data_IF_778518018603
#
_entry.id   IF_778518018603
#
_cell.length_a   1.000
_cell.length_b   1.000
_cell.length_c   1.000
_cell.angle_alpha   90.00
_cell.angle_beta   90.00
_cell.angle_gamma   90.00
#
_symmetry.space_group_name_H-M   'P 1'
#
loop_
_entity.id
_entity.type
_entity.pdbx_description
1 polymer ?
#
# COMPACT_ATOMS: atom_id res chain seq x y z
N UNK A 1 60.04 -24.47 -17.84
CA UNK A 1 58.86 -23.37 -18.14
C UNK A 1 57.94 -24.40 -17.22
N UNK A 2 57.22 -24.13 -15.97
CA UNK A 2 56.42 -23.96 -14.77
C UNK A 2 55.40 -25.51 -15.23
N UNK A 3 55.38 -26.05 -14.31
CA UNK A 3 55.18 -25.78 -12.62
C UNK A 3 54.81 -27.22 -12.32
N UNK A 4 55.15 -27.18 -11.26
CA UNK A 4 54.54 -28.27 -9.97
C UNK A 4 52.69 -28.21 -9.63
N UNK A 5 52.24 -29.39 -9.63
CA UNK A 5 50.63 -29.38 -9.17
C UNK A 5 51.04 -30.97 -8.32
N UNK A 6 51.06 -31.34 -7.11
CA UNK A 6 51.03 -32.62 -6.33
C UNK A 6 49.63 -31.71 -5.33
N UNK A 7 48.25 -32.56 -5.23
CA UNK A 7 47.59 -32.63 -4.28
C UNK A 7 46.46 -33.57 -4.35
N UNK A 8 46.50 -34.65 -3.55
CA UNK A 8 45.96 -35.76 -3.54
C UNK A 8 44.88 -35.73 -1.59
N UNK A 9 43.82 -36.01 -1.46
CA UNK A 9 43.09 -36.81 -0.61
C UNK A 9 43.17 -36.13 1.00
N UNK A 10 42.02 -36.19 1.15
CA UNK A 10 41.56 -36.32 2.66
C UNK A 10 40.86 -35.15 3.28
N UNK A 11 40.45 -34.34 3.65
CA UNK A 11 39.44 -34.04 5.21
C UNK A 11 38.28 -33.86 5.23
N UNK A 12 37.78 -35.08 5.43
CA UNK A 12 36.19 -35.03 5.63
C UNK A 12 35.92 -35.04 7.02
N UNK A 13 36.86 -34.08 7.55
CA UNK A 13 36.55 -34.03 9.21
C UNK A 13 36.41 -32.30 9.81
N UNK A 14 36.66 -31.41 8.37
CA UNK A 14 36.15 -30.26 9.00
C UNK A 14 35.05 -29.58 9.07
N UNK A 15 34.24 -30.04 7.78
CA UNK A 15 32.94 -29.85 7.94
C UNK A 15 32.19 -29.56 9.24
N UNK A 16 32.44 -30.54 10.05
CA UNK A 16 31.62 -30.88 11.58
C UNK A 16 31.94 -29.85 12.53
N UNK A 17 32.60 -28.88 12.00
CA UNK A 17 33.39 -27.92 13.16
C UNK A 17 33.03 -25.90 13.06
N UNK A 18 33.39 -26.41 11.92
CA UNK A 18 32.51 -24.29 11.14
C UNK A 18 30.95 -25.03 10.96
N UNK A 19 30.52 -25.61 11.05
CA UNK A 19 29.14 -25.48 11.43
C UNK A 19 28.59 -25.31 12.73
N UNK A 20 29.34 -25.98 13.42
CA UNK A 20 28.86 -25.56 15.12
C UNK A 20 29.42 -23.67 15.23
N UNK A 21 30.47 -23.58 14.50
CA UNK A 21 30.99 -22.07 14.55
C UNK A 21 30.02 -20.99 14.16
N UNK A 22 29.85 -21.19 12.93
CA UNK A 22 28.23 -20.29 12.03
C UNK A 22 27.22 -20.13 12.80
N UNK A 23 26.69 -21.17 13.62
CA UNK A 23 25.02 -21.70 13.84
C UNK A 23 24.87 -20.21 15.26
N UNK A 24 25.92 -20.04 15.72
CA UNK A 24 26.14 -19.01 16.59
C UNK A 24 25.73 -17.44 16.89
N UNK A 25 26.07 -17.02 15.34
CA UNK A 25 26.18 -16.14 14.75
C UNK A 25 24.40 -15.53 14.14
N UNK A 26 23.84 -16.51 13.86
CA UNK A 26 22.93 -16.04 13.29
C UNK A 26 20.82 -17.02 13.86
N UNK A 27 20.81 -16.17 14.96
CA UNK A 27 19.66 -16.89 15.79
C UNK A 27 18.08 -15.99 14.66
N UNK A 28 17.43 -16.95 14.85
CA UNK A 28 15.96 -16.99 14.70
C UNK A 28 15.16 -16.34 15.39
N UNK A 29 15.08 -15.12 15.40
CA UNK A 29 13.72 -14.76 16.32
C UNK A 29 12.49 -14.95 15.96
N UNK A 30 11.34 -15.17 16.49
CA UNK A 30 10.24 -15.77 16.10
C UNK A 30 9.43 -14.33 16.09
N UNK A 31 10.11 -12.90 16.27
CA UNK A 31 9.84 -11.42 16.11
C UNK A 31 9.88 -11.22 15.22
N UNK A 32 10.50 -12.02 14.16
CA UNK A 32 9.89 -11.62 12.27
C UNK A 32 8.97 -11.27 11.97
N UNK A 33 8.26 -12.65 12.26
CA UNK A 33 6.84 -12.67 12.17
C UNK A 33 5.95 -11.73 12.59
N UNK A 34 5.72 -11.22 13.52
CA UNK A 34 5.30 -10.27 14.06
C UNK A 34 5.97 -8.77 13.47
N UNK A 35 6.47 -9.02 13.44
CA UNK A 35 7.21 -7.43 12.90
C UNK A 35 6.54 -7.40 10.94
N UNK A 36 6.62 -8.46 10.38
CA UNK A 36 5.84 -8.38 9.33
C UNK A 36 4.95 -8.84 8.77
N UNK A 37 3.78 -9.35 10.24
CA UNK A 37 2.26 -8.72 10.46
C UNK A 37 1.90 -7.68 10.70
N UNK A 38 2.50 -6.69 11.20
CA UNK A 38 2.33 -5.56 11.54
C UNK A 38 2.70 -4.55 10.64
N UNK A 39 3.63 -4.64 9.46
CA UNK A 39 3.90 -4.12 8.67
C UNK A 39 2.94 -4.51 7.39
N UNK A 40 2.61 -5.70 7.41
CA UNK A 40 1.31 -6.13 6.11
C UNK A 40 0.12 -5.34 6.80
N UNK A 41 -0.52 -5.36 7.78
CA UNK A 41 -2.01 -4.12 8.22
C UNK A 41 -1.34 -2.66 8.41
N UNK A 42 -0.37 -2.29 8.20
CA UNK A 42 -0.09 -1.08 7.97
C UNK A 42 -0.25 -1.00 6.38
N UNK A 43 0.17 -1.72 5.41
CA UNK A 43 0.15 -1.97 3.74
C UNK A 43 -1.01 -1.82 3.61
N UNK A 44 -1.97 -2.80 4.32
CA UNK A 44 -3.61 -3.29 3.72
C UNK A 44 -4.00 -1.74 4.21
N UNK A 45 -4.05 -1.05 5.33
CA UNK A 45 -4.80 -0.19 5.40
C UNK A 45 -4.28 1.13 4.69
N UNK A 46 -2.85 1.73 3.92
CA UNK A 46 -2.59 2.39 3.22
C UNK A 46 -3.34 2.22 1.74
N UNK A 47 -2.94 0.96 1.60
CA UNK A 47 -3.64 0.53 0.10
C UNK A 47 -5.52 0.82 -0.05
N UNK A 48 -6.03 0.17 1.10
CA UNK A 48 -7.57 0.64 2.04
C UNK A 48 -7.68 2.46 1.51
N UNK A 49 -7.11 3.03 2.09
CA UNK A 49 -7.53 4.72 2.08
C UNK A 49 -6.75 4.88 0.61
N UNK A 50 -6.32 4.59 -0.37
CA UNK A 50 -5.19 4.89 -1.39
C UNK A 50 -6.77 4.57 -2.51
N UNK A 51 -7.85 3.62 -2.36
CA UNK A 51 -8.75 2.99 -3.32
C UNK A 51 -9.85 3.46 -2.25
N UNK A 52 -10.15 4.43 -1.48
CA UNK A 52 -11.47 4.61 -0.68
C UNK A 52 -12.02 5.66 -1.33
N UNK A 53 -11.76 6.41 -2.17
CA UNK A 53 -12.94 7.20 -3.43
C UNK A 53 -13.23 6.88 -4.08
N UNK A 54 -12.49 5.75 -4.86
CA UNK A 54 -13.20 5.08 -6.45
C UNK A 54 -14.50 4.50 -6.07
N UNK A 55 -14.44 3.66 -5.15
CA UNK A 55 -16.05 3.26 -5.04
C UNK A 55 -17.10 3.87 -4.63
N UNK A 56 -16.94 4.63 -3.60
CA UNK A 56 -18.05 5.60 -2.94
C UNK A 56 -17.91 7.16 -3.58
N UNK A 57 -17.67 7.21 -5.26
CA UNK A 57 -17.84 8.37 -6.00
C UNK A 57 -19.24 9.05 -6.47
N UNK A 58 -20.41 7.83 -6.41
CA UNK A 58 -21.78 8.31 -6.91
C UNK A 58 -22.43 9.18 -5.17
N UNK A 59 -22.10 8.77 -4.32
CA UNK A 59 -22.15 9.26 -2.94
C UNK A 59 -21.75 10.53 -2.60
N UNK A 60 -20.89 10.80 -3.55
CA UNK A 60 -19.91 11.82 -2.99
C UNK A 60 -20.42 13.37 -3.86
N UNK A 61 -21.18 12.48 -5.25
CA UNK A 61 -22.02 13.64 -5.93
C UNK A 61 -23.24 14.27 -5.23
N UNK A 62 -23.82 13.24 -4.97
CA UNK A 62 -24.83 13.42 -4.25
C UNK A 62 -24.87 14.61 -2.45
N UNK A 63 -23.89 13.98 -1.87
CA UNK A 63 -23.70 14.60 -0.66
C UNK A 63 -22.84 15.97 -0.63
N UNK A 64 -21.88 16.36 -1.66
CA UNK A 64 -21.01 17.12 -1.96
C UNK A 64 -21.33 18.38 -3.41
N UNK A 65 -22.10 17.36 -4.16
CA UNK A 65 -22.33 18.10 -5.29
C UNK A 65 -21.66 18.03 -6.30
N UNK A 66 -20.51 17.64 -6.14
CA UNK A 66 -19.31 17.09 -6.81
C UNK A 66 -19.42 16.79 -8.38
N UNK A 67 -18.92 17.55 -9.08
CA UNK A 67 -18.74 16.66 -10.53
C UNK A 67 -17.83 16.04 -10.84
N UNK A 68 -17.99 15.16 -12.18
CA UNK A 68 -16.68 14.55 -12.45
C UNK A 68 -15.44 14.29 -12.09
N UNK A 69 -14.88 16.01 -12.79
CA UNK A 69 -13.68 16.03 -12.48
C UNK A 69 -13.07 16.28 -11.10
N UNK A 70 -13.81 16.78 -10.31
CA UNK A 70 -13.57 16.69 -8.56
C UNK A 70 -13.31 15.36 -8.19
N UNK A 71 -14.12 14.53 -8.76
CA UNK A 71 -13.41 12.90 -7.87
C UNK A 71 -12.87 12.57 -8.96
N UNK A 72 -12.03 13.03 -9.90
CA UNK A 72 -11.08 12.60 -10.51
C UNK A 72 -9.85 12.57 -10.12
N UNK A 73 -9.88 13.91 -9.67
CA UNK A 73 -8.82 15.13 -9.09
C UNK A 73 -8.44 14.56 -7.98
N UNK A 74 -9.39 14.47 -6.92
CA UNK A 74 -9.15 13.30 -5.65
C UNK A 74 -8.67 12.51 -5.93
N UNK A 75 -8.96 11.53 -6.60
CA UNK A 75 -8.33 10.01 -6.72
C UNK A 75 -7.10 10.91 -7.31
N UNK A 76 -6.44 11.32 -8.13
CA UNK A 76 -5.17 11.69 -8.64
C UNK A 76 -4.40 11.99 -7.99
N UNK A 77 -4.87 12.27 -6.62
CA UNK A 77 -3.92 12.84 -5.77
C UNK A 77 -2.67 11.54 -5.16
N UNK A 78 -2.87 10.14 -5.51
CA UNK A 78 -2.30 9.29 -5.00
C UNK A 78 -1.06 9.16 -6.05
N UNK A 79 -1.08 9.22 -7.39
CA UNK A 79 0.02 9.03 -8.14
C UNK A 79 0.69 10.49 -8.34
N UNK A 80 0.20 11.23 -7.95
CA UNK A 80 0.99 13.37 -7.85
C UNK A 80 1.84 12.79 -6.19
N UNK A 81 1.44 12.85 -5.30
CA UNK A 81 1.84 12.82 -4.05
C UNK A 81 3.27 11.56 -4.19
N UNK A 82 3.00 10.41 -4.82
CA UNK A 82 3.93 9.02 -4.86
C UNK A 82 5.55 10.04 -5.50
N UNK A 83 4.45 10.63 -6.83
CA UNK A 83 6.28 11.29 -7.73
C UNK A 83 6.92 12.34 -6.65
N UNK A 84 6.56 13.23 -5.81
CA UNK A 84 6.95 14.09 -5.15
C UNK A 84 7.46 13.75 -3.74
N UNK A 85 6.99 12.41 -3.09
CA UNK A 85 7.41 11.64 -2.26
C UNK A 85 8.22 10.33 -2.14
N UNK A 86 8.98 9.87 -3.50
CA UNK A 86 9.57 8.77 -3.62
C UNK A 86 10.88 9.26 -3.11
N UNK A 87 11.37 10.57 -3.71
CA UNK A 87 13.15 11.06 -3.58
C UNK A 87 13.07 10.63 -2.44
N UNK A 88 12.20 11.51 -1.11
CA UNK A 88 12.38 11.77 0.32
C UNK A 88 12.19 10.46 0.82
N UNK A 89 10.95 9.65 0.78
CA UNK A 89 11.20 8.28 0.88
C UNK A 89 12.46 7.27 0.76
N UNK A 90 12.82 7.29 -0.13
CA UNK A 90 13.88 6.46 -0.45
C UNK A 90 15.61 7.20 0.19
N UNK A 91 15.39 8.04 0.40
CA UNK A 91 16.29 8.78 1.32
C UNK A 91 15.89 8.30 2.98
N UNK A 92 15.03 8.02 3.51
CA UNK A 92 14.96 8.36 4.71
C UNK A 92 15.11 6.83 5.11
N UNK A 93 14.43 5.75 4.02
CA UNK A 93 14.94 4.27 4.19
C UNK A 93 16.11 4.13 3.81
N UNK A 94 17.54 4.45 2.93
CA UNK A 94 18.77 4.29 3.34
C UNK A 94 19.00 5.12 4.89
N UNK A 95 18.99 6.45 4.70
CA UNK A 95 19.66 6.66 5.87
C UNK A 95 18.93 7.02 7.26
N UNK A 96 18.39 6.37 7.86
CA UNK A 96 17.39 6.76 9.11
C UNK A 96 16.93 5.48 9.20
N UNK A 97 16.90 4.42 8.47
CA UNK A 97 16.40 2.91 8.12
C UNK A 97 15.39 3.03 8.44
N UNK A 98 14.65 1.63 8.88
CA UNK A 98 13.08 1.51 8.35
C UNK A 98 12.51 2.02 9.26
N UNK A 99 13.06 2.01 10.87
CA UNK A 99 11.49 2.38 11.72
C UNK A 99 11.59 4.02 11.34
N UNK A 100 12.51 4.47 11.22
CA UNK A 100 12.08 6.08 11.02
C UNK A 100 11.09 6.35 9.54
N UNK A 101 11.39 5.32 8.50
CA UNK A 101 10.45 5.27 7.32
C UNK A 101 9.03 4.86 7.77
N UNK A 102 8.91 4.29 8.79
CA UNK A 102 7.79 2.87 8.99
C UNK A 102 6.98 4.50 9.61
N UNK A 103 7.73 4.81 11.05
CA UNK A 103 6.98 5.36 11.76
C UNK A 103 6.66 6.88 11.07
N UNK A 104 7.17 7.81 10.07
CA UNK A 104 7.10 8.61 9.26
C UNK A 104 5.95 8.34 7.75
N UNK A 105 5.39 7.25 7.62
CA UNK A 105 4.18 6.26 7.01
C UNK A 105 2.87 6.57 7.73
N UNK A 106 3.30 6.12 8.36
CA UNK A 106 1.98 5.74 9.70
C UNK A 106 1.39 7.14 10.35
N UNK A 107 2.15 8.09 10.23
CA UNK A 107 2.24 9.51 11.01
C UNK A 107 1.46 10.33 9.91
N UNK A 108 2.02 10.25 8.60
CA UNK A 108 1.77 10.92 7.54
C UNK A 108 0.12 10.51 6.93
N UNK A 109 -0.05 9.10 7.20
CA UNK A 109 -1.33 8.25 6.52
C UNK A 109 -2.31 8.59 7.99
N UNK A 110 -2.23 8.66 9.14
CA UNK A 110 -3.11 9.19 10.33
C UNK A 110 -3.11 10.69 10.04
N UNK A 111 -2.02 11.45 9.98
CA UNK A 111 -2.49 13.10 10.36
C UNK A 111 -3.52 13.46 8.54
N UNK A 112 -3.43 12.49 7.78
CA UNK A 112 -4.14 13.07 6.46
C UNK A 112 -5.69 12.20 6.89
N UNK A 113 -5.50 11.40 7.37
CA UNK A 113 -6.95 10.84 8.16
C UNK A 113 -7.65 11.33 9.02
N UNK A 114 -6.97 12.51 9.76
CA UNK A 114 -7.73 13.41 10.64
C UNK A 114 -8.40 14.80 10.29
N UNK A 115 -7.62 14.93 9.31
CA UNK A 115 -8.00 16.41 8.15
C UNK A 115 -9.56 15.88 7.87
N UNK A 116 -9.57 14.26 6.95
CA UNK A 116 -10.87 14.28 6.20
C UNK A 116 -11.39 13.77 6.85
N UNK A 117 -11.72 13.62 8.29
CA UNK A 117 -12.63 13.45 9.64
C UNK A 117 -13.60 14.74 9.95
N UNK A 118 -12.54 16.16 10.09
CA UNK A 118 -13.20 16.79 10.68
C UNK A 118 -14.44 18.01 10.00
N UNK A 119 -15.79 17.45 10.54
CA UNK A 119 -16.97 18.37 9.85
C UNK A 119 -16.45 19.42 9.64
N UNK A 120 -17.42 20.12 8.61
CA UNK A 120 -17.72 21.50 8.44
C UNK A 120 -18.94 21.49 7.63
N UNK A 121 -19.83 22.36 8.10
CA UNK A 121 -20.95 22.87 7.68
C UNK A 121 -21.17 23.39 6.11
N UNK A 122 -20.28 24.01 5.52
CA UNK A 122 -19.79 24.35 4.48
C UNK A 122 -19.16 23.34 3.54
N UNK A 123 -19.89 23.01 1.82
CA UNK A 123 -19.16 21.37 1.53
C UNK A 123 -18.29 22.11 0.70
N UNK A 124 -17.65 23.32 0.50
CA UNK A 124 -16.29 24.10 0.03
C UNK A 124 -15.08 23.74 0.76
N UNK A 125 -15.53 23.91 1.96
CA UNK A 125 -14.44 23.95 2.99
C UNK A 125 -14.77 22.44 3.13
N UNK A 126 -15.40 21.07 3.13
CA UNK A 126 -15.89 20.09 3.50
C UNK A 126 -14.56 19.62 2.56
N UNK A 127 -14.64 19.58 0.89
CA UNK A 127 -14.41 19.54 -0.21
C UNK A 127 -12.26 20.33 -0.31
N UNK A 128 -12.42 21.22 0.41
CA UNK A 128 -11.12 21.50 0.56
C UNK A 128 -10.05 20.51 1.73
N UNK A 129 -10.96 20.23 2.95
CA UNK A 129 -10.25 19.30 4.37
C UNK A 129 -10.45 17.85 3.24
N UNK A 130 -10.63 17.43 2.67
CA UNK A 130 -11.04 15.75 1.76
C UNK A 130 -9.76 15.97 1.26
N UNK A 131 -9.67 16.83 0.34
CA UNK A 131 -8.28 16.80 -0.84
C UNK A 131 -7.04 17.07 0.48
N UNK A 132 -7.09 18.15 0.51
CA UNK A 132 -6.16 17.97 2.03
C UNK A 132 -5.49 16.62 2.80
N UNK A 133 -6.28 16.59 3.18
CA UNK A 133 -6.35 15.05 4.00
C UNK A 133 -5.66 14.13 3.30
N UNK A 134 -6.44 13.21 1.65
CA UNK A 134 -6.20 12.85 0.88
C UNK A 134 -4.57 13.45 0.29
N UNK A 135 -3.93 14.15 0.15
CA UNK A 135 -2.65 14.86 0.16
C UNK A 135 -1.52 14.12 0.81
N UNK A 136 -2.13 14.24 1.81
CA UNK A 136 -1.06 14.23 3.18
C UNK A 136 -1.31 12.68 3.43
N UNK A 137 -2.28 11.37 3.01
CA UNK A 137 -2.13 10.46 3.24
C UNK A 137 -1.32 10.00 1.82
N UNK A 138 -1.75 10.49 1.06
CA UNK A 138 -0.87 9.71 -0.43
C UNK A 138 0.99 10.17 0.09
N UNK A 139 1.02 11.03 0.58
CA UNK A 139 2.65 10.75 0.58
C UNK A 139 3.27 9.73 1.74
N UNK A 140 2.65 9.08 2.15
CA UNK A 140 2.60 8.02 3.00
C UNK A 140 3.23 6.67 1.89
N UNK A 141 2.47 6.59 0.57
CA UNK A 141 2.01 5.70 -0.06
C UNK A 141 3.89 4.76 -0.66
N UNK A 142 5.04 5.93 -0.94
CA UNK A 142 6.03 5.35 -1.78
C UNK A 142 7.21 3.98 -0.46
N UNK A 143 6.53 4.13 0.92
CA UNK A 143 7.33 3.99 2.02
C UNK A 143 6.18 2.12 1.91
N UNK A 144 4.88 2.70 1.93
CA UNK A 144 4.36 1.21 2.14
C UNK A 144 4.16 0.25 0.92
N UNK A 145 4.87 0.56 0.02
CA UNK A 145 4.76 0.08 -1.53
C UNK A 145 6.42 -0.57 -2.05
N UNK A 146 7.72 0.27 -1.21
CA UNK A 146 8.94 -0.04 -1.18
C UNK A 146 9.56 -0.55 -0.15
N UNK A 147 9.01 -1.17 1.02
CA UNK A 147 9.63 -0.89 1.85
C UNK A 147 9.30 -3.18 2.25
N UNK A 148 8.43 -3.61 1.25
CA UNK A 148 8.68 -5.23 1.76
C UNK A 148 10.07 -5.62 1.39
N UNK A 149 10.90 -5.54 0.26
CA UNK A 149 11.71 -6.08 0.15
C UNK A 149 13.25 -5.78 1.01
N UNK A 150 12.79 -4.37 1.84
CA UNK A 150 14.05 -3.76 2.26
C UNK A 150 13.86 -4.54 3.63
N UNK A 151 12.38 -4.74 4.17
CA UNK A 151 11.70 -5.84 5.45
C UNK A 151 12.24 -7.57 5.46
N UNK A 152 12.15 -7.94 4.50
CA UNK A 152 12.58 -8.97 4.03
C UNK A 152 13.99 -9.00 3.92
N UNK A 153 14.97 -9.10 3.28
CA UNK A 153 16.12 -8.72 3.54
C UNK A 153 16.86 -8.08 4.97
N UNK A 154 16.26 -7.66 5.79
CA UNK A 154 16.77 -7.53 7.18
C UNK A 154 16.07 -8.26 7.83
N UNK A 155 15.14 -8.92 7.98
CA UNK A 155 14.56 -9.78 9.15
C UNK A 155 14.89 -11.64 8.57
N UNK A 156 14.54 -11.65 7.38
CA UNK A 156 14.37 -13.09 6.98
C UNK A 156 15.37 -13.50 5.99
N UNK A 157 16.09 -14.64 6.31
CA UNK A 157 17.21 -15.87 5.39
C UNK A 157 16.66 -15.81 4.09
N UNK A 158 17.82 -16.03 3.30
CA UNK A 158 17.80 -15.77 1.76
C UNK A 158 16.70 -16.46 1.09
N UNK A 159 16.29 -18.25 1.93
CA UNK A 159 15.31 -18.53 1.43
C UNK A 159 13.85 -18.16 1.60
N UNK A 160 13.64 -17.19 2.40
CA UNK A 160 12.44 -17.04 3.23
C UNK A 160 12.15 -15.33 2.53
N UNK A 161 12.63 -14.77 2.11
CA UNK A 161 12.88 -13.29 2.06
C UNK A 161 11.37 -13.23 0.77
N UNK A 162 11.64 -14.04 -0.47
CA UNK A 162 10.73 -13.57 -1.46
C UNK A 162 9.24 -14.02 -1.14
N UNK A 163 8.87 -15.23 -0.11
CA UNK A 163 7.42 -15.20 0.41
C UNK A 163 7.28 -14.21 1.57
N UNK A 164 7.94 -13.70 2.34
CA UNK A 164 7.66 -12.49 3.35
C UNK A 164 7.31 -11.32 2.25
N UNK A 165 8.11 -10.91 1.47
CA UNK A 165 7.62 -9.97 0.49
C UNK A 165 6.37 -9.96 -0.43
N UNK A 166 6.16 -11.22 -0.93
CA UNK A 166 5.45 -11.67 -1.53
C UNK A 166 3.70 -11.37 -0.89
N UNK A 167 3.73 -12.20 0.76
CA UNK A 167 2.82 -11.88 1.70
C UNK A 167 2.24 -10.48 1.95
N UNK A 168 3.03 -9.34 1.78
CA UNK A 168 3.11 -7.83 2.11
C UNK A 168 2.74 -7.30 0.81
N UNK A 169 2.84 -7.91 -0.07
CA UNK A 169 2.90 -7.49 -1.76
C UNK A 169 0.98 -8.06 -1.44
N UNK A 170 0.53 -9.03 -1.60
CA UNK A 170 -0.83 -9.46 -1.53
C UNK A 170 -1.68 -8.75 -0.75
N UNK A 171 -0.96 -8.80 0.59
CA UNK A 171 -1.64 -7.63 1.14
C UNK A 171 -2.50 -6.39 1.18
N UNK A 172 -1.64 -5.84 0.68
CA UNK A 172 -1.26 -4.66 -0.56
C UNK A 172 -2.80 -4.68 -1.57
N UNK A 173 -2.95 -5.51 -2.37
CA UNK A 173 -3.76 -5.70 -3.21
C UNK A 173 -5.27 -6.35 -2.32
N UNK A 174 -5.08 -6.66 -1.32
CA UNK A 174 -6.25 -7.27 -0.44
C UNK A 174 -6.86 -5.77 0.10
N UNK A 175 -6.11 -5.30 0.13
CA UNK A 175 -6.47 -3.45 1.31
C UNK A 175 -7.52 -2.75 -0.32
N UNK A 176 -7.17 -2.86 -1.59
CA UNK A 176 -7.63 -2.33 -2.58
C UNK A 176 -9.04 -3.40 -2.77
N UNK A 177 -9.13 -4.42 -2.50
CA UNK A 177 -9.98 -5.08 -2.89
C UNK A 177 -11.14 -4.82 -1.67
N UNK A 178 -10.88 -5.00 -0.59
CA UNK A 178 -11.62 -4.20 0.98
C UNK A 178 -12.11 -2.95 0.45
N UNK A 179 -11.75 -1.52 -0.21
CA UNK A 179 -11.89 -0.75 -0.23
C UNK A 179 -13.18 -0.60 -1.22
N UNK A 180 -13.22 -1.42 -2.09
CA UNK A 180 -14.26 -1.41 -3.12
C UNK A 180 -15.40 -2.18 -2.14
N UNK A 181 -15.03 -3.38 -1.15
CA UNK A 181 -16.44 -4.04 -0.69
C UNK A 181 -16.93 -2.77 0.58
N UNK A 182 -16.05 -2.24 1.20
CA UNK A 182 -16.16 -1.92 2.31
C UNK A 182 -17.18 -0.27 2.11
N UNK A 183 -16.62 0.34 1.24
CA UNK A 183 -16.61 1.92 0.53
C UNK A 183 -18.40 1.78 0.41
N UNK A 184 -19.35 1.31 -0.64
CA UNK A 184 -20.41 1.29 -0.73
C UNK A 184 -21.45 0.63 0.40
N UNK A 185 -20.66 -0.57 1.18
CA UNK A 185 -21.84 -1.08 2.22
C UNK A 185 -21.44 -0.14 3.41
N UNK A 186 -20.41 0.78 3.85
CA UNK A 186 -20.58 1.85 4.80
C UNK A 186 -21.26 3.18 4.36
N UNK A 187 -21.15 3.31 2.99
CA UNK A 187 -22.15 4.20 2.50
C UNK A 187 -22.75 3.95 1.57
N UNK A 188 -24.03 3.59 2.01
CA UNK A 188 -25.09 3.00 0.83
C UNK A 188 -26.08 4.10 0.37
N UNK A 189 -26.44 4.05 -0.92
CA UNK A 189 -27.04 5.20 -1.12
C UNK A 189 -28.29 4.61 -0.39
N UNK A 190 -29.25 5.67 0.12
CA UNK A 190 -30.33 5.80 0.92
C UNK A 190 -32.21 5.39 0.30
N UNK A 191 -31.69 5.51 -1.05
CA UNK A 191 -32.97 5.45 -2.06
C UNK A 191 -32.83 4.65 -3.30
N UNK A 192 -32.93 3.28 -3.34
CA UNK A 192 -32.59 2.90 -4.22
C UNK A 192 -34.24 1.87 -4.30
N UNK A 193 -34.63 2.16 -5.25
CA UNK A 193 -36.38 1.17 -5.84
C UNK A 193 -35.69 0.53 -6.90
N UNK A 194 -35.78 -0.71 -6.59
CA UNK A 194 -35.46 -2.27 -7.22
C UNK A 194 -36.92 -2.04 -8.12
N UNK A 195 -36.72 -1.63 -9.62
CA UNK A 195 -37.22 -1.86 -10.57
C UNK A 195 -37.18 -2.82 -11.33
N UNK A 196 -37.60 -3.94 -11.16
CA UNK A 196 -37.14 -5.33 -11.72
C UNK A 196 -35.45 -5.70 -11.69
N UNK A 197 -34.36 -6.01 -12.15
CA UNK A 197 -33.17 -6.28 -12.20
C UNK A 197 -32.46 -4.67 -11.96
N UNK A 198 -32.57 -3.75 -12.26
CA UNK A 198 -32.25 -2.58 -12.34
C UNK A 198 -32.74 -1.90 -11.01
N UNK A 199 -31.25 -1.43 -10.56
CA UNK A 199 -31.04 -0.27 -9.61
C UNK A 199 -31.22 0.62 -9.84
N UNK A 200 -32.21 1.70 -9.76
CA UNK A 200 -32.54 3.14 -9.99
C UNK A 200 -32.65 4.19 -9.14
N UNK A 201 -31.31 5.38 -8.32
CA UNK A 201 -31.16 6.21 -7.48
C UNK A 201 -32.56 7.07 -8.04
N UNK A 202 -33.12 7.63 -6.98
CA UNK A 202 -33.98 8.46 -7.35
C UNK A 202 -33.38 9.85 -6.93
N UNK A 203 -33.32 11.00 -8.28
CA UNK A 203 -33.07 12.32 -8.64
C UNK A 203 -33.48 13.03 -7.33
N UNK A 204 -34.39 12.90 -6.52
CA UNK A 204 -35.01 13.85 -6.00
C UNK A 204 -34.15 13.31 -4.24
N UNK A 205 -33.06 13.58 -3.90
CA UNK A 205 -32.58 13.19 -2.36
C UNK A 205 -33.24 14.01 -1.29
N UNK A 206 -33.76 13.43 -0.40
CA UNK A 206 -34.32 14.67 0.56
C UNK A 206 -33.07 14.65 1.61
N UNK A 207 -33.56 15.77 2.31
CA UNK A 207 -32.42 16.54 3.27
C UNK A 207 -31.90 15.83 4.42
N UNK A 208 -32.85 14.70 5.04
CA UNK A 208 -32.60 13.22 5.74
C UNK A 208 -31.45 12.72 4.65
N UNK A 209 -31.81 12.44 3.60
CA UNK A 209 -31.27 11.12 2.91
C UNK A 209 -29.67 11.73 3.07
N UNK A 210 -29.41 12.69 2.13
CA UNK A 210 -28.04 13.55 2.46
C UNK A 210 -27.57 13.41 3.85
N UNK A 211 -28.23 14.04 4.97
CA UNK A 211 -27.67 13.85 6.15
C UNK A 211 -27.20 12.59 6.69
N UNK A 212 -27.58 11.64 6.07
CA UNK A 212 -27.88 10.14 6.59
C UNK A 212 -26.80 9.31 5.91
N UNK A 213 -26.54 9.83 4.63
CA UNK A 213 -25.04 9.59 3.37
C UNK A 213 -23.89 9.96 4.43
N UNK A 214 -23.86 11.96 4.77
CA UNK A 214 -22.98 12.14 5.38
C UNK A 214 -22.49 11.64 6.37
N UNK A 215 -23.21 11.39 7.74
CA UNK A 215 -23.18 10.98 8.35
C UNK A 215 -21.72 9.22 8.50
N UNK A 216 -22.69 8.56 7.96
CA UNK A 216 -22.13 7.39 7.22
C UNK A 216 -20.34 7.47 7.00
N UNK A 217 -20.39 8.41 5.61
CA UNK A 217 -19.62 9.28 5.39
C UNK A 217 -17.91 9.66 6.25
N UNK A 218 -18.77 10.27 7.23
CA UNK A 218 -17.80 10.71 8.52
C UNK A 218 -17.28 9.40 9.07
N UNK A 219 -18.18 8.42 9.49
CA UNK A 219 -18.21 7.20 10.47
C UNK A 219 -16.88 6.17 9.89
N UNK A 220 -17.06 5.88 8.13
CA UNK A 220 -16.11 5.37 7.42
C UNK A 220 -14.68 6.11 7.66
N UNK A 221 -14.56 7.58 7.38
CA UNK A 221 -13.44 8.46 7.26
C UNK A 221 -12.81 8.00 8.91
N UNK A 222 -13.72 7.95 10.00
CA UNK A 222 -13.66 7.70 11.60
C UNK A 222 -12.86 6.24 11.88
N UNK A 223 -13.51 5.45 10.98
CA UNK A 223 -12.94 3.87 11.28
C UNK A 223 -11.93 3.70 10.51
N UNK A 224 -11.50 4.26 9.53
CA UNK A 224 -10.25 4.57 9.23
C UNK A 224 -9.05 5.32 9.86
N UNK A 225 -9.10 6.09 10.22
CA UNK A 225 -8.79 6.83 11.42
C UNK A 225 -8.39 6.29 12.91
N UNK A 226 -9.30 5.66 12.88
CA UNK A 226 -9.11 4.67 14.61
C UNK A 226 -8.14 4.18 13.99
N UNK A 227 -8.49 2.98 13.04
CA UNK A 227 -7.23 1.74 12.69
C UNK A 227 -5.84 2.29 12.43
N UNK A 228 -5.34 3.65 12.02
CA UNK A 228 -4.53 4.28 11.51
C UNK A 228 -3.30 4.94 12.64
N UNK A 229 -4.51 5.03 13.12
CA UNK A 229 -3.90 5.53 14.59
C UNK A 229 -3.40 4.52 15.82
N UNK A 230 -4.23 3.80 15.93
CA UNK A 230 -4.09 2.50 16.31
C UNK A 230 -2.32 1.61 16.05
N UNK A 231 -2.47 1.54 14.40
CA UNK A 231 -1.21 0.73 14.28
C UNK A 231 -0.42 1.90 14.25
N UNK A 232 -0.19 3.30 14.17
CA UNK A 232 0.91 3.99 14.16
C UNK A 232 1.37 4.05 16.41
N UNK A 233 0.31 3.99 17.15
CA UNK A 233 0.79 3.58 18.35
C UNK A 233 1.47 1.90 18.25
N UNK A 234 0.74 1.41 17.66
CA UNK A 234 1.87 -0.19 17.69
C UNK A 234 2.87 -0.24 17.27
N UNK A 235 3.62 0.36 15.91
CA UNK A 235 4.73 1.44 15.72
C UNK A 235 5.71 1.83 16.57
N UNK A 236 5.21 2.91 17.59
CA UNK A 236 5.85 3.43 17.94
C UNK A 236 6.01 2.54 19.25
N UNK A 237 5.37 1.95 19.89
CA UNK A 237 5.60 0.74 20.65
C UNK A 237 6.64 -0.26 20.94
N UNK A 238 6.56 -0.45 19.88
CA UNK A 238 7.58 -2.15 19.02
C UNK A 238 7.66 -2.34 17.70
N UNK A 239 8.36 -1.24 16.94
CA UNK A 239 8.72 -1.59 15.61
C UNK A 239 10.34 -1.67 15.72
N UNK A 240 11.32 -2.11 16.48
CA UNK A 240 12.53 -2.21 15.98
C UNK A 240 13.48 -2.05 14.79
N UNK A 241 14.38 -1.15 14.19
CA UNK A 241 14.41 -0.75 13.10
C UNK A 241 15.19 -2.10 12.50
N UNK A 242 15.99 -2.63 13.13
CA UNK A 242 16.91 -4.07 12.61
C UNK A 242 16.94 -4.91 13.81
N UNK A 243 17.27 -6.29 13.57
CA UNK A 243 16.99 -7.29 14.66
C UNK A 243 18.64 -7.06 15.10
N UNK A 244 19.02 -7.31 16.65
CA UNK A 244 20.01 -7.44 17.54
C UNK A 244 21.13 -8.35 17.01
N UNK A 245 21.45 -9.21 16.32
CA UNK A 245 22.06 -9.98 15.17
C UNK A 245 21.66 -9.83 13.61
N UNK A 246 22.72 -9.79 13.07
CA UNK A 246 22.09 -9.35 11.31
C UNK A 246 21.78 -11.28 11.14
N UNK A 247 20.89 -11.78 10.48
CA UNK A 247 19.98 -12.73 9.89
C UNK A 247 21.63 -13.43 9.38
N UNK A 248 22.22 -12.79 8.20
CA UNK A 248 23.35 -13.30 7.10
C UNK A 248 24.70 -12.19 7.24
N UNK A 249 25.63 -12.82 6.44
CA UNK A 249 27.00 -12.20 6.78
C UNK A 249 26.95 -10.98 5.63
N UNK A 250 25.75 -10.90 4.85
CA UNK A 250 25.41 -10.21 3.71
C UNK A 250 24.95 -8.47 3.90
N UNK A 251 24.42 -8.48 5.46
CA UNK A 251 23.41 -7.35 6.32
C UNK A 251 24.56 -7.06 6.83
N UNK A 252 25.60 -6.92 6.82
CA UNK A 252 26.79 -6.16 8.08
C UNK A 252 27.68 -5.32 7.48
N UNK A 253 27.41 -4.96 5.79
CA UNK A 253 28.30 -4.06 5.12
C UNK A 253 27.73 -3.05 4.06
N UNK A 254 25.82 -3.34 4.29
CA UNK A 254 25.80 -2.10 3.10
C UNK A 254 26.16 -1.20 3.46
N UNK A 255 27.08 -0.05 3.51
CA UNK A 255 27.13 1.60 3.43
C UNK A 255 27.18 1.71 1.78
N UNK A 256 26.44 1.72 1.16
CA UNK A 256 26.61 2.29 -0.17
C UNK A 256 26.67 3.35 -0.44
N UNK A 257 27.47 4.18 -0.96
CA UNK A 257 27.52 5.80 -1.51
C UNK A 257 25.83 5.80 -2.38
N UNK A 258 24.88 5.75 -2.17
CA UNK A 258 23.43 5.88 -2.91
C UNK A 258 23.14 6.65 -4.07
N UNK A 259 24.26 7.57 -3.83
CA UNK A 259 24.22 9.09 -4.77
C UNK A 259 25.31 8.28 -6.26
N UNK A 260 25.84 7.46 -5.89
CA UNK A 260 26.91 7.09 -7.46
C UNK A 260 26.05 6.00 -7.91
N UNK A 261 25.50 4.89 -7.27
CA UNK A 261 24.76 3.73 -7.53
C UNK A 261 23.70 3.96 -8.61
N UNK A 262 22.72 5.02 -7.55
CA UNK A 262 21.13 5.71 -8.60
C UNK A 262 22.01 6.60 -9.73
N UNK A 263 22.84 6.93 -10.25
CA UNK A 263 23.35 7.59 -11.40
C UNK A 263 23.51 6.72 -11.90
N UNK A 264 24.37 5.55 -11.74
CA UNK A 264 24.19 4.38 -12.42
C UNK A 264 23.15 3.82 -13.11
N UNK A 265 22.14 3.61 -12.24
CA UNK A 265 20.83 2.63 -12.03
C UNK A 265 20.59 3.94 -13.78
N UNK A 266 20.07 5.31 -13.26
CA UNK A 266 19.48 5.97 -14.29
C UNK A 266 19.94 6.10 -15.85
N UNK A 267 21.60 5.66 -15.81
CA UNK A 267 22.20 5.80 -16.77
C UNK A 267 22.19 4.23 -17.78
N UNK A 268 21.20 3.48 -17.05
CA UNK A 268 21.31 2.31 -17.73
C UNK A 268 19.85 1.93 -18.49
N UNK A 269 19.91 2.67 -19.93
CA UNK A 269 18.55 2.27 -20.88
C UNK A 269 18.17 1.04 -20.91
N UNK A 270 18.58 0.04 -20.44
CA UNK A 270 17.80 -1.60 -20.04
C UNK A 270 16.90 -1.45 -18.75
N UNK A 271 17.69 -0.54 -17.50
CA UNK A 271 16.64 -0.30 -16.36
C UNK A 271 15.36 0.75 -16.63
N UNK A 272 15.91 1.72 -17.66
CA UNK A 272 15.00 3.05 -17.58
C UNK A 272 13.77 2.36 -18.56
N UNK A 273 13.91 1.78 -19.73
CA UNK A 273 13.14 0.54 -20.44
C UNK A 273 12.35 -0.34 -19.58
N UNK A 274 12.63 -1.07 -18.74
CA UNK A 274 12.00 -1.90 -17.10
C UNK A 274 10.94 -0.52 -16.78
N UNK A 275 11.48 -0.25 -16.25
CA UNK A 275 10.57 0.90 -15.89
C UNK A 275 9.66 1.80 -16.49
N UNK A 276 10.04 1.91 -17.47
CA UNK A 276 8.84 2.79 -18.51
C UNK A 276 7.73 1.76 -18.83
N UNK A 277 8.19 0.13 -19.28
CA UNK A 277 6.97 -0.99 -19.35
C UNK A 277 6.48 -0.95 -18.02
N UNK A 278 6.73 -0.92 -16.80
CA UNK A 278 6.55 -0.90 -15.07
C UNK A 278 5.70 -0.19 -15.25
N UNK A 279 6.39 1.43 -15.47
CA UNK A 279 5.19 2.55 -14.88
C UNK A 279 4.33 2.54 -15.94
N UNK A 280 4.04 2.20 -17.32
CA UNK A 280 2.50 1.75 -18.21
C UNK A 280 1.61 0.92 -17.61
N UNK A 281 1.92 -0.35 -17.26
CA UNK A 281 0.67 -1.03 -16.54
C UNK A 281 0.60 -1.04 -15.31
N UNK A 282 1.36 0.01 -14.33
CA UNK A 282 0.94 0.26 -13.38
C UNK A 282 -0.24 1.87 -13.44
N UNK A 283 0.01 2.57 -14.58
CA UNK A 283 -0.77 3.71 -14.58
C UNK A 283 -1.80 3.24 -14.89
N UNK A 284 -2.06 2.21 -15.93
CA UNK A 284 -3.36 1.75 -16.84
C UNK A 284 -4.01 1.18 -15.09
N UNK A 285 -3.72 0.51 -14.47
CA UNK A 285 -3.66 -0.33 -12.96
C UNK A 285 -4.53 0.80 -12.47
N UNK A 286 -3.92 1.39 -11.94
CA UNK A 286 -4.19 2.67 -11.27
C UNK A 286 -5.53 3.64 -11.64
N UNK A 287 -5.34 4.04 -13.45
CA UNK A 287 -6.27 4.59 -13.94
C UNK A 287 -7.27 4.24 -13.84
N UNK A 288 -7.51 2.56 -13.82
CA UNK A 288 -8.71 1.54 -13.97
C UNK A 288 -9.75 1.39 -12.80
N UNK A 289 -8.36 1.13 -11.34
CA UNK A 289 -9.07 1.39 -10.12
C UNK A 289 -9.68 2.82 -9.94
N UNK A 290 -9.33 4.28 -9.94
CA UNK A 290 -9.53 4.82 -9.84
C UNK A 290 -11.04 5.45 -10.86
N UNK A 291 -11.43 5.13 -11.96
CA UNK A 291 -11.96 5.41 -13.00
C UNK A 291 -13.37 4.23 -12.70
N UNK A 292 -13.20 3.06 -12.58
CA UNK A 292 -13.81 2.14 -12.31
C UNK A 292 -15.49 2.34 -12.32
N UNK A 293 -15.91 2.70 -11.45
CA UNK A 293 -17.60 3.36 -11.00
C UNK A 293 -17.51 4.21 -11.89
N UNK A 294 -16.72 5.31 -12.50
CA UNK A 294 -17.50 6.06 -13.19
C UNK A 294 -17.67 6.17 -14.79
N UNK A 295 -16.73 5.09 -15.08
CA UNK A 295 -16.77 4.19 -16.34
C UNK A 295 -17.76 3.36 -16.71
N UNK A 296 -18.48 2.72 -15.88
CA UNK A 296 -19.70 1.68 -15.81
C UNK A 296 -20.96 2.15 -15.56
N UNK A 297 -20.82 3.92 -15.11
CA UNK A 297 -22.18 4.61 -14.78
C UNK A 297 -23.09 4.20 -15.94
N UNK A 298 -22.47 5.08 -17.22
CA UNK A 298 -23.03 5.06 -18.31
C UNK A 298 -24.09 3.66 -19.04
N UNK A 299 -23.19 2.62 -18.45
CA UNK A 299 -23.47 1.18 -18.75
C UNK A 299 -25.20 0.53 -17.92
N UNK A 300 -25.46 2.06 -17.49
CA UNK A 300 -26.30 1.69 -15.98
C UNK A 300 -26.03 0.59 -14.70
N UNK A 301 -24.65 0.67 -14.47
CA UNK A 301 -24.06 -0.47 -13.60
C UNK A 301 -24.50 0.27 -12.47
N UNK A 302 -24.87 -0.58 -11.29
CA UNK A 302 -25.15 -0.06 -10.04
C UNK A 302 -23.76 0.12 -9.16
N UNK A 303 -23.55 1.10 -8.49
CA UNK A 303 -22.26 0.87 -7.51
C UNK A 303 -21.55 -0.05 -6.75
N UNK A 304 -22.84 -0.65 -6.01
CA UNK A 304 -22.79 -2.21 -5.56
C UNK A 304 -21.80 -2.99 -6.22
N UNK A 305 -22.76 -3.09 -7.77
CA UNK A 305 -22.21 -4.08 -8.77
C UNK A 305 -21.00 -4.09 -9.43
N UNK A 306 -20.50 -2.07 -9.41
CA UNK A 306 -19.56 -1.48 -10.05
C UNK A 306 -18.05 -2.06 -9.34
N UNK A 307 -18.82 -1.64 -7.37
CA UNK A 307 -17.49 -2.44 -6.62
C UNK A 307 -17.66 -3.81 -6.70
N UNK A 308 -18.34 -4.82 -7.07
CA UNK A 308 -18.02 -6.70 -7.28
C UNK A 308 -17.39 -6.55 -8.16
N UNK A 309 -17.62 -6.02 -9.32
CA UNK A 309 -16.82 -6.25 -10.23
C UNK A 309 -15.40 -6.01 -10.01
N UNK A 310 -14.83 -4.33 -9.51
CA UNK A 310 -13.54 -4.15 -8.75
C UNK A 310 -12.87 -5.08 -8.05
N UNK A 311 -13.83 -5.32 -7.20
CA UNK A 311 -13.32 -6.30 -6.97
C UNK A 311 -13.06 -8.05 -6.96
N UNK A 312 -13.70 -8.16 -7.55
CA UNK A 312 -13.76 -9.62 -8.32
C UNK A 312 -12.27 -9.34 -9.27
N UNK A 313 -12.16 -8.22 -10.12
CA UNK A 313 -10.69 -8.10 -11.12
C UNK A 313 -9.55 -8.13 -9.97
N UNK A 314 -9.37 -7.11 -8.65
CA UNK A 314 -8.54 -7.65 -7.91
C UNK A 314 -8.37 -8.75 -7.19
N UNK A 315 -8.77 -9.58 -7.20
CA UNK A 315 -9.16 -10.94 -6.16
C UNK A 315 -8.03 -12.00 -7.93
N UNK A 316 -9.14 -11.85 -8.74
CA UNK A 316 -8.54 -12.29 -10.23
C UNK A 316 -7.15 -12.34 -10.22
N UNK A 317 -6.78 -10.77 -10.22
CA UNK A 317 -5.24 -10.57 -10.13
C UNK A 317 -4.17 -11.00 -9.13
N UNK A 318 -4.96 -10.97 -7.47
CA UNK A 318 -3.93 -11.95 -6.78
C UNK A 318 -3.94 -13.37 -7.09
N UNK A 319 -5.00 -14.21 -7.74
CA UNK A 319 -4.94 -15.53 -7.49
C UNK A 319 -4.09 -15.96 -8.97
N UNK A 320 -4.24 -15.03 -9.90
CA UNK A 320 -3.38 -15.24 -11.13
C UNK A 320 -1.85 -15.07 -10.54
N UNK A 321 -1.49 -14.21 -9.94
CA UNK A 321 -0.20 -13.97 -9.33
C UNK A 321 0.53 -15.44 -8.54
N UNK A 322 -0.62 -15.92 -7.73
CA UNK A 322 0.00 -16.47 -6.87
C UNK A 322 0.26 -17.93 -8.01
N UNK A 323 -0.56 -18.17 -9.32
CA UNK A 323 -0.45 -19.24 -9.97
C UNK A 323 0.64 -19.35 -10.67
N UNK A 324 1.26 -18.15 -11.10
CA UNK A 324 1.86 -17.41 -11.78
C UNK A 324 3.74 -17.67 -10.95
N UNK A 325 3.63 -17.31 -10.00
CA UNK A 325 4.37 -17.71 -8.80
C UNK A 325 5.31 -19.13 -8.59
N UNK A 326 4.12 -19.89 -8.86
CA UNK A 326 4.70 -21.55 -8.29
C UNK A 326 5.29 -22.08 -9.39
#
# INVERSE_FOLDING_TARGET
MNQKEYSPLIESSETGSKDCLQADKYQLYKRRWYILSVYTAIVLICNLTLNTWAPISEPCKIIFGWENWQVIFIVNWTPLCMLVSAGPSIWMMDKKGLRASVILCTFLLTAGKVFQVIPSSDPLTRTILLNIGQCISMLSTPVGLGAPPSISATWFPPKERTTATAISTLFAYLGVACAFVVGPYLVPITKRVHIGSVDVAFTNHTVYDIETMTTNLSEYMGIQLGISALLLVCVLVYFPDKPPLPPCATSSDRVHESKQEFKTLISDYRFLYLGFLFGISFGIYFGWLGLLALAVRPFGISESLAAWIGTASVVAGIFSGIIIAR
#
